data_IF_602421305073
#
_entry.id   IF_602421305073
#
_cell.length_a   1.000
_cell.length_b   1.000
_cell.length_c   1.000
_cell.angle_alpha   90.00
_cell.angle_beta   90.00
_cell.angle_gamma   90.00
#
_symmetry.space_group_name_H-M   'P 1'
#
loop_
_entity.id
_entity.type
_entity.pdbx_description
1 polymer ?
#
# COMPACT_ATOMS: atom_id res chain seq x y z
N UNK A 1 6.88 5.20 20.52
CA UNK A 1 6.47 5.50 19.71
C UNK A 1 5.21 5.02 18.64
N UNK A 2 4.03 5.10 18.93
CA UNK A 2 2.81 4.45 18.40
C UNK A 2 2.35 5.51 17.21
N UNK A 3 2.04 4.99 16.22
CA UNK A 3 1.84 5.67 14.76
C UNK A 3 0.38 4.98 15.02
N UNK A 4 -0.51 5.62 15.22
CA UNK A 4 -2.45 5.48 14.94
C UNK A 4 -2.44 6.00 13.70
N UNK A 5 -2.51 4.82 12.98
CA UNK A 5 -3.08 5.36 11.16
C UNK A 5 -4.87 4.98 11.45
N UNK A 6 -5.08 4.68 12.36
CA UNK A 6 -6.75 4.32 12.42
C UNK A 6 -7.49 5.47 12.55
N UNK A 7 -7.08 6.39 12.83
CA UNK A 7 -7.55 7.80 13.28
C UNK A 7 -8.00 8.29 11.47
N UNK A 8 -9.60 8.57 12.08
CA UNK A 8 -10.52 8.65 10.25
C UNK A 8 -9.74 10.02 9.29
N UNK A 9 -9.06 10.87 9.82
CA UNK A 9 -8.54 12.07 9.02
C UNK A 9 -7.19 11.22 8.50
N UNK A 10 -6.48 10.43 9.32
CA UNK A 10 -5.13 9.79 8.80
C UNK A 10 -5.44 8.93 7.89
N UNK A 11 -6.76 8.08 8.03
CA UNK A 11 -7.12 7.63 6.70
C UNK A 11 -7.57 8.36 5.54
N UNK A 12 -7.98 9.40 5.91
CA UNK A 12 -8.72 9.89 4.20
C UNK A 12 -7.50 10.36 4.34
N UNK A 13 -6.40 10.84 4.76
CA UNK A 13 -4.98 11.63 4.01
C UNK A 13 -4.39 10.10 3.05
N UNK A 14 -4.22 9.09 3.53
CA UNK A 14 -3.75 8.14 3.48
C UNK A 14 -4.49 7.49 2.32
N UNK A 15 -5.62 7.27 1.72
CA UNK A 15 -6.76 7.36 0.42
C UNK A 15 -5.70 8.47 -0.32
N UNK A 16 -5.97 9.87 0.09
CA UNK A 16 -5.29 10.75 -1.07
C UNK A 16 -4.58 10.39 -1.52
N UNK A 17 -3.21 10.24 -0.54
CA UNK A 17 -1.75 10.24 -1.22
C UNK A 17 -1.92 9.02 -1.53
N UNK A 18 -2.27 8.18 -1.62
CA UNK A 18 -2.52 6.85 -2.33
C UNK A 18 -3.01 6.88 -4.06
N UNK A 19 -4.07 7.66 -4.04
CA UNK A 19 -4.72 8.08 -5.49
C UNK A 19 -3.80 9.05 -5.93
N UNK A 20 -3.12 9.84 -5.22
CA UNK A 20 -1.96 10.69 -6.03
C UNK A 20 -0.92 10.06 -6.65
N UNK A 21 -0.23 9.02 -5.19
CA UNK A 21 0.99 8.28 -5.89
C UNK A 21 1.05 7.32 -7.05
N UNK A 22 -0.71 6.76 -7.19
CA UNK A 22 -1.01 6.05 -8.18
C UNK A 22 -1.05 6.99 -9.84
N UNK A 23 -1.74 7.79 -9.76
CA UNK A 23 -1.55 9.16 -10.63
C UNK A 23 -0.25 9.19 -10.83
N UNK A 24 0.44 9.92 -10.43
CA UNK A 24 1.88 10.28 -10.53
C UNK A 24 2.97 8.96 -11.46
N UNK A 25 2.69 8.00 -10.49
CA UNK A 25 3.17 6.56 -11.50
C UNK A 25 2.76 6.80 -12.65
N UNK A 26 1.49 6.84 -12.98
CA UNK A 26 0.85 6.70 -14.44
C UNK A 26 1.35 7.74 -15.21
N UNK A 27 1.41 8.75 -14.93
CA UNK A 27 2.32 10.08 -15.70
C UNK A 27 3.85 10.10 -16.29
N UNK A 28 4.15 9.70 -14.75
CA UNK A 28 5.65 9.24 -15.28
C UNK A 28 6.01 7.95 -15.47
N UNK A 29 5.29 7.11 -15.51
CA UNK A 29 5.60 5.52 -16.08
C UNK A 29 6.70 5.00 -15.09
N UNK A 30 6.13 5.39 -14.20
CA UNK A 30 7.18 4.50 -13.30
C UNK A 30 6.56 3.99 -12.21
N UNK A 31 6.39 2.07 -12.49
CA UNK A 31 6.07 1.41 -11.53
C UNK A 31 6.88 1.53 -9.67
N UNK A 32 7.70 1.95 -10.04
CA UNK A 32 8.87 1.99 -8.74
C UNK A 32 8.27 2.88 -7.80
N UNK A 33 7.54 4.10 -8.02
CA UNK A 33 6.58 4.96 -6.89
C UNK A 33 5.39 4.11 -5.85
N UNK A 34 4.61 3.23 -6.47
CA UNK A 34 3.83 2.89 -5.54
C UNK A 34 4.56 1.23 -4.73
N UNK A 35 5.68 0.88 -5.19
CA UNK A 35 6.35 0.24 -5.04
C UNK A 35 7.05 0.59 -3.19
N UNK A 36 7.80 1.65 -3.80
CA UNK A 36 8.25 2.29 -2.26
C UNK A 36 7.40 2.32 -1.39
N UNK A 37 6.13 2.75 -1.58
CA UNK A 37 5.11 2.40 -0.37
C UNK A 37 4.50 1.67 -0.12
N UNK A 38 4.63 0.69 -0.60
CA UNK A 38 4.01 -0.92 -0.39
C UNK A 38 5.31 -1.17 0.43
N UNK A 39 6.82 -1.09 0.50
CA UNK A 39 7.72 -1.31 1.24
C UNK A 39 7.43 -0.74 2.64
N UNK A 40 7.16 0.62 2.99
CA UNK A 40 6.43 1.39 4.00
C UNK A 40 5.07 0.53 4.66
N UNK A 41 4.50 0.51 4.08
CA UNK A 41 3.16 -0.66 4.75
C UNK A 41 3.48 -1.52 5.31
N UNK A 42 4.50 -2.32 4.32
CA UNK A 42 4.88 -3.40 4.82
C UNK A 42 5.86 -3.41 5.92
N UNK A 43 6.29 -2.62 6.27
CA UNK A 43 7.41 -1.62 7.18
C UNK A 43 6.21 -1.96 8.71
N UNK A 44 5.39 -1.19 8.57
CA UNK A 44 4.38 -0.53 9.46
C UNK A 44 3.64 -1.52 10.07
N UNK A 45 3.53 -2.82 9.52
CA UNK A 45 2.78 -4.44 9.29
C UNK A 45 3.83 -4.78 11.12
N UNK A 46 4.94 -4.84 9.93
CA UNK A 46 5.96 -5.66 11.01
C UNK A 46 6.29 -4.65 12.65
N UNK A 47 6.69 -3.17 12.35
CA UNK A 47 6.27 -2.35 13.35
C UNK A 47 4.77 -2.41 14.79
N UNK A 48 3.74 -2.45 14.06
CA UNK A 48 2.64 -2.93 14.27
C UNK A 48 2.51 -4.15 15.26
N UNK A 49 3.16 -5.14 14.73
CA UNK A 49 2.93 -6.93 14.64
C UNK A 49 3.66 -6.59 16.30
N UNK A 50 5.23 -6.49 16.60
CA UNK A 50 6.37 -6.49 17.11
C UNK A 50 5.85 -5.35 18.26
N UNK A 51 4.99 -4.46 18.35
CA UNK A 51 4.45 -3.44 19.32
C UNK A 51 3.44 -4.25 20.23
N UNK A 52 2.49 -4.97 19.70
CA UNK A 52 1.50 -5.96 20.36
C UNK A 52 2.29 -7.02 21.45
N UNK A 53 3.44 -7.52 20.83
CA UNK A 53 3.63 -7.84 21.83
C UNK A 53 5.01 -7.37 23.25
N UNK A 54 4.98 -5.93 23.44
CA UNK A 54 5.26 -5.38 24.06
C UNK A 54 4.35 -4.54 24.93
N UNK A 55 3.59 -4.16 24.22
CA UNK A 55 1.91 -2.87 24.62
C UNK A 55 1.26 -4.48 26.01
N UNK A 56 0.88 -3.59 26.58
CA UNK A 56 -0.13 -4.57 27.72
C UNK A 56 -1.60 -4.67 27.11
N UNK A 57 -1.84 -5.83 26.86
CA UNK A 57 -3.35 -6.07 26.56
C UNK A 57 -4.18 -5.46 27.01
N UNK A 58 -4.43 -4.93 28.14
CA UNK A 58 -5.59 -4.07 28.90
C UNK A 58 -5.36 -2.56 28.47
N UNK A 59 -3.92 -1.96 27.71
CA UNK A 59 -4.09 -0.68 27.66
C UNK A 59 -5.00 -0.14 26.21
N UNK A 60 -4.85 0.99 25.92
CA UNK A 60 -5.87 1.54 25.32
C UNK A 60 -4.82 1.44 23.91
N UNK A 61 -3.59 1.61 24.03
CA UNK A 61 -2.60 1.27 23.36
C UNK A 61 -2.79 0.04 21.94
N UNK A 62 -3.15 -1.17 23.39
CA UNK A 62 -2.97 -2.01 22.57
C UNK A 62 -4.23 -2.45 21.27
N UNK A 63 -5.79 -1.92 21.97
CA UNK A 63 -6.99 -1.97 20.98
C UNK A 63 -6.58 -0.73 19.73
N UNK A 64 -5.88 0.49 20.23
CA UNK A 64 -5.29 0.96 18.70
C UNK A 64 -4.20 0.41 17.63
N UNK A 65 -3.72 -0.66 17.64
CA UNK A 65 -2.41 -1.17 17.58
C UNK A 65 -3.49 -2.04 16.40
N UNK A 66 -4.23 -2.91 17.32
CA UNK A 66 -5.07 -4.08 16.50
C UNK A 66 -5.99 -3.56 15.67
N UNK A 67 -6.33 -2.19 15.47
CA UNK A 67 -7.28 -1.87 14.37
C UNK A 67 -6.44 -0.70 13.38
N UNK A 68 -4.91 -0.65 13.59
CA UNK A 68 -3.73 -0.33 12.63
C UNK A 68 -3.52 -1.94 12.06
N UNK A 69 -2.98 -2.72 12.14
CA UNK A 69 -2.58 -3.74 11.46
C UNK A 69 -3.92 -4.00 10.18
N UNK A 70 -5.19 -4.52 10.35
CA UNK A 70 -5.68 -4.92 9.28
C UNK A 70 -5.60 -3.33 7.95
N UNK A 71 -5.92 -2.23 8.46
CA UNK A 71 -5.42 -0.89 7.60
C UNK A 71 -4.57 -0.91 7.26
N UNK A 72 -3.40 -0.98 7.29
CA UNK A 72 -1.98 -1.26 6.94
C UNK A 72 -2.10 -2.40 5.78
N UNK A 73 -2.00 -3.51 6.08
CA UNK A 73 -3.04 -4.70 5.10
C UNK A 73 -3.74 -4.28 3.70
N UNK A 74 -4.49 -3.66 3.80
CA UNK A 74 -5.51 -2.49 2.63
C UNK A 74 -4.78 -2.18 1.97
N UNK A 75 -3.74 -1.51 2.46
CA UNK A 75 -2.80 -0.60 1.83
C UNK A 75 -1.65 -1.19 1.05
N UNK A 76 -1.20 -2.18 1.88
CA UNK A 76 -0.23 -3.58 1.04
C UNK A 76 -0.78 -3.91 -0.04
N UNK A 77 -1.78 -4.46 -0.22
CA UNK A 77 -2.95 -4.77 -1.91
C UNK A 77 -3.39 -3.54 -2.49
N UNK A 78 -3.67 -2.97 -1.89
CA UNK A 78 -3.86 -1.69 -2.59
C UNK A 78 -2.36 -1.33 -3.85
N UNK A 79 -1.24 -0.75 -2.85
CA UNK A 79 -0.19 -1.13 -3.68
C UNK A 79 0.55 -1.64 -4.36
N UNK A 80 -0.24 -3.00 -3.73
CA UNK A 80 0.74 -3.86 -4.56
C UNK A 80 -0.39 -4.34 -6.16
N UNK A 81 -1.06 -3.62 -6.05
CA UNK A 81 -2.25 -4.02 -7.20
C UNK A 81 -2.05 -2.85 -8.07
N UNK A 82 -1.79 -1.82 -7.67
CA UNK A 82 -1.03 -0.41 -8.07
C UNK A 82 0.05 -0.67 -9.00
N UNK A 83 0.99 -1.10 -7.84
CA UNK A 83 2.49 -1.65 -8.94
C UNK A 83 2.13 -2.71 -10.22
N UNK A 84 1.53 -3.84 -10.32
CA UNK A 84 1.30 -4.78 -11.12
C UNK A 84 0.63 -3.97 -12.30
N UNK A 85 -0.35 -3.31 -11.83
CA UNK A 85 -0.79 -1.56 -13.25
C UNK A 85 -0.22 -1.13 -14.10
N UNK A 86 0.93 -0.49 -13.02
CA UNK A 86 1.72 0.13 -13.34
C UNK A 86 2.96 -0.06 -13.99
N UNK A 87 3.42 -1.30 -13.80
CA UNK A 87 4.75 -1.85 -14.33
C UNK A 87 3.87 -2.50 -15.97
N UNK A 88 2.55 -3.07 -16.02
CA UNK A 88 2.17 -3.36 -17.44
C UNK A 88 2.02 -2.31 -18.17
N UNK A 89 1.54 -0.74 -17.82
CA UNK A 89 1.23 0.51 -18.80
C UNK A 89 2.80 0.65 -18.77
N UNK A 90 4.28 0.58 -17.86
CA UNK A 90 5.46 0.73 -18.72
C UNK A 90 5.74 -0.01 -19.62
N UNK A 91 5.90 -1.56 -19.43
CA UNK A 91 6.11 -2.29 -20.01
C UNK A 91 5.54 -2.48 -21.70
N UNK A 92 3.98 -2.39 -21.87
CA UNK A 92 3.02 -2.12 -23.38
C UNK A 92 4.06 -0.37 -23.50
N UNK A 93 4.26 0.57 -22.72
CA UNK A 93 5.14 1.75 -23.59
C UNK A 93 6.40 1.82 -23.60
N UNK A 94 6.96 0.81 -23.16
CA UNK A 94 8.34 0.24 -24.25
C UNK A 94 8.50 -0.71 -24.45
N UNK A 95 7.64 -1.50 -25.22
CA UNK A 95 7.67 -3.04 -25.93
C UNK A 95 8.64 -3.91 -25.33
N UNK A 96 8.75 -4.02 -23.93
CA UNK A 96 9.24 -4.97 -23.14
C UNK A 96 8.22 -6.05 -22.41
N UNK A 97 9.26 -7.29 -22.41
CA UNK A 97 8.41 -8.16 -21.52
C UNK A 97 8.00 -7.73 -20.02
N UNK A 98 6.57 -7.90 -20.19
CA UNK A 98 6.11 -7.45 -18.84
C UNK A 98 6.74 -8.51 -17.78
N UNK A 99 6.75 -8.36 -16.36
CA UNK A 99 7.38 -9.07 -15.25
C UNK A 99 6.04 -10.27 -14.95
N UNK A 100 4.87 -10.13 -15.20
CA UNK A 100 3.97 -10.91 -14.82
C UNK A 100 1.88 -10.17 -15.95
N UNK A 101 1.97 -11.37 -16.69
CA UNK A 101 0.45 -10.95 -17.59
C UNK A 101 -0.19 -11.66 -17.03
N UNK A 102 -0.29 -12.22 -15.59
CA UNK A 102 -1.54 -13.27 -14.89
C UNK A 102 -2.97 -12.10 -14.77
N UNK A 103 -2.81 -11.05 -14.54
CA UNK A 103 -3.92 -10.13 -14.32
C UNK A 103 -4.39 -9.40 -16.07
N UNK A 104 -3.85 -9.36 -17.02
CA UNK A 104 -3.92 -9.05 -18.07
C UNK A 104 -5.69 -8.85 -18.42
N UNK A 105 -6.74 -9.98 -17.95
CA UNK A 105 -7.71 -10.03 -17.84
C UNK A 105 -8.91 -8.80 -17.28
N UNK A 106 -8.10 -8.59 -15.42
CA UNK A 106 -8.16 -7.84 -15.16
C UNK A 106 -8.29 -5.84 -15.19
N UNK A 107 -7.46 -5.62 -16.02
CA UNK A 107 -7.26 -4.42 -16.26
C UNK A 107 -7.82 -4.08 -17.86
N UNK A 108 -8.03 -5.16 -19.07
CA UNK A 108 -8.33 -4.67 -20.27
C UNK A 108 -9.64 -4.10 -20.42
N UNK A 109 -10.53 -3.60 -19.47
CA UNK A 109 -11.59 -3.08 -19.06
C UNK A 109 -11.81 -1.45 -19.24
N UNK A 110 -10.36 -0.94 -18.75
CA UNK A 110 -10.43 0.45 -18.33
C UNK A 110 -9.41 1.33 -19.12
#
# INVERSE_FOLDING_TARGET
MIINVSQPLTIILLVALAVLLVFLGKEVKKPQIPVVMLFVFLALVLMHSIQLNIVDVNSIEYNVILKCIPIDLIFVVIYFFAYLWLDQIQAEALNKKNLDNSLDWFWKKV
#
